data_IF_153662828475
#
_entry.id   IF_153662828475
#
_cell.length_a   1.000
_cell.length_b   1.000
_cell.length_c   1.000
_cell.angle_alpha   90.00
_cell.angle_beta   90.00
_cell.angle_gamma   90.00
#
_symmetry.space_group_name_H-M   'P 1'
#
loop_
_entity.id
_entity.type
_entity.pdbx_description
1 polymer ?
#
# COMPACT_ATOMS: atom_id res chain seq x y z
N UNK A 1 -20.10 7.14 -13.02
CA UNK A 1 -19.87 8.65 -12.69
C UNK A 1 -19.12 9.05 -11.23
N UNK A 2 -17.67 9.42 -11.08
CA UNK A 2 -17.51 9.51 -10.06
C UNK A 2 -17.30 11.16 -9.28
N UNK A 3 -17.60 11.08 -8.36
CA UNK A 3 -17.35 12.06 -7.55
C UNK A 3 -16.68 12.47 -6.75
N UNK A 4 -15.83 13.30 -6.65
CA UNK A 4 -14.64 13.52 -5.61
C UNK A 4 -15.13 15.09 -5.11
N UNK A 5 -15.06 14.76 -3.43
CA UNK A 5 -15.28 16.10 -2.57
C UNK A 5 -17.15 16.96 -2.75
N UNK A 6 -18.22 15.82 -3.83
CA UNK A 6 -19.08 16.81 -3.75
C UNK A 6 -19.27 17.12 -5.44
N UNK A 7 -17.94 17.07 -5.98
CA UNK A 7 -17.96 18.00 -7.36
C UNK A 7 -17.91 16.52 -8.30
N UNK A 8 -18.84 17.14 -9.76
CA UNK A 8 -18.52 16.06 -10.73
C UNK A 8 -17.30 16.12 -11.56
N UNK A 9 -16.35 14.91 -11.35
CA UNK A 9 -15.05 14.48 -11.96
C UNK A 9 -15.04 13.79 -13.27
N UNK A 10 -13.96 14.66 -14.12
CA UNK A 10 -14.08 14.11 -15.52
C UNK A 10 -13.26 12.36 -15.04
N UNK A 11 -13.71 11.67 -15.34
CA UNK A 11 -12.92 10.41 -15.38
C UNK A 11 -11.54 10.62 -16.33
N UNK A 12 -10.44 10.12 -15.55
CA UNK A 12 -9.48 9.51 -16.36
C UNK A 12 -8.95 8.65 -17.24
N UNK A 13 -9.21 8.65 -18.66
CA UNK A 13 -9.60 7.77 -19.37
C UNK A 13 -8.22 6.54 -19.12
N UNK A 14 -7.08 7.26 -19.30
CA UNK A 14 -5.79 6.78 -19.29
C UNK A 14 -5.12 6.35 -17.86
N UNK A 15 -6.06 6.33 -16.88
CA UNK A 15 -5.29 5.64 -15.68
C UNK A 15 -6.96 5.69 -14.61
N UNK A 16 -7.85 4.52 -15.33
CA UNK A 16 -8.55 4.43 -14.51
C UNK A 16 -8.85 4.16 -13.10
N UNK A 17 -8.27 3.49 -12.50
CA UNK A 17 -8.22 3.20 -11.43
C UNK A 17 -7.21 4.29 -10.26
N UNK A 18 -6.77 5.80 -10.82
CA UNK A 18 -6.18 6.33 -10.50
C UNK A 18 -5.29 6.03 -9.60
N UNK A 19 -4.08 5.42 -10.24
CA UNK A 19 -2.87 4.49 -9.83
C UNK A 19 -2.20 5.52 -9.85
N UNK A 20 -1.38 6.35 -8.51
CA UNK A 20 -0.24 7.45 -8.76
C UNK A 20 0.83 6.83 -7.62
N UNK A 21 1.75 6.47 -8.03
CA UNK A 21 3.04 5.49 -7.38
C UNK A 21 3.62 6.69 -6.18
N UNK A 22 4.03 6.55 -5.01
CA UNK A 22 4.91 7.07 -4.69
C UNK A 22 6.53 6.64 -5.04
N UNK A 23 7.22 7.87 -4.91
CA UNK A 23 9.01 7.80 -5.18
C UNK A 23 9.23 6.96 -4.15
N UNK A 24 10.55 6.49 -4.52
CA UNK A 24 11.03 5.60 -3.88
C UNK A 24 11.68 6.22 -2.61
N UNK A 25 12.39 7.10 -2.39
CA UNK A 25 13.33 7.92 -1.60
C UNK A 25 12.05 8.70 -0.39
N UNK A 26 10.80 8.90 -0.84
CA UNK A 26 9.77 9.66 -0.08
C UNK A 26 9.17 8.47 0.93
N UNK A 27 9.09 7.09 0.32
CA UNK A 27 8.47 5.75 0.57
C UNK A 27 9.74 5.17 1.97
N UNK A 28 10.74 5.17 1.68
CA UNK A 28 11.63 5.10 2.29
C UNK A 28 12.00 6.10 3.47
N UNK A 29 11.96 7.39 3.42
CA UNK A 29 11.50 8.56 4.77
C UNK A 29 10.80 8.33 5.33
N UNK A 30 9.42 7.93 4.91
CA UNK A 30 8.42 7.69 5.83
C UNK A 30 8.44 6.11 6.33
N UNK A 31 8.68 5.78 5.81
CA UNK A 31 9.22 4.14 6.34
C UNK A 31 9.66 4.15 7.87
N UNK A 32 10.65 4.86 7.57
CA UNK A 32 11.72 5.20 9.02
C UNK A 32 11.50 5.92 10.18
N UNK A 33 10.22 6.86 9.40
CA UNK A 33 9.92 7.69 10.68
C UNK A 33 9.16 6.69 11.28
N UNK A 34 8.29 6.06 10.39
CA UNK A 34 6.89 4.79 11.21
C UNK A 34 7.97 3.95 12.45
N UNK A 35 8.84 3.49 11.45
CA UNK A 35 9.36 2.60 12.41
C UNK A 35 10.08 3.47 13.56
N UNK A 36 10.64 4.74 13.54
CA UNK A 36 10.96 5.25 14.60
C UNK A 36 9.66 5.62 15.82
N UNK A 37 9.06 5.78 15.23
CA UNK A 37 7.59 6.43 16.13
C UNK A 37 7.41 4.97 16.16
N UNK A 38 7.20 4.38 15.98
CA UNK A 38 6.45 2.45 16.53
C UNK A 38 7.69 1.99 17.58
N UNK A 39 8.67 2.29 17.60
CA UNK A 39 9.47 1.54 18.13
C UNK A 39 9.64 1.95 19.42
N UNK A 40 8.85 3.07 20.00
CA UNK A 40 9.04 4.07 20.92
C UNK A 40 7.93 3.19 22.03
N UNK A 41 7.08 2.34 21.65
CA UNK A 41 5.73 1.85 22.01
C UNK A 41 5.47 0.46 21.90
N UNK A 42 6.15 -0.26 20.82
CA UNK A 42 6.01 -1.18 20.19
C UNK A 42 7.30 -1.95 19.96
N UNK A 43 7.45 -3.59 19.82
CA UNK A 43 8.99 -4.49 19.14
C UNK A 43 7.83 -4.90 17.93
N UNK A 44 8.75 -3.86 17.13
CA UNK A 44 8.01 -4.21 15.48
C UNK A 44 8.02 -5.47 14.84
N UNK A 45 9.29 -6.45 15.38
CA UNK A 45 9.56 -7.61 15.32
C UNK A 45 8.03 -8.40 15.46
N UNK A 46 7.36 -7.94 16.26
CA UNK A 46 6.37 -9.32 16.87
C UNK A 46 5.12 -8.98 16.03
N UNK A 47 5.11 -8.23 15.07
CA UNK A 47 3.82 -7.63 14.02
C UNK A 47 4.32 -8.73 12.40
N UNK A 48 2.99 -8.57 11.97
CA UNK A 48 2.66 -8.45 10.58
C UNK A 48 2.57 -7.39 9.96
N UNK A 49 2.99 -6.95 8.74
CA UNK A 49 2.70 -6.05 8.14
C UNK A 49 2.02 -5.97 6.89
N UNK A 50 0.42 -5.63 6.98
CA UNK A 50 -0.12 -5.71 5.89
C UNK A 50 -0.01 -4.11 4.78
N UNK A 51 0.01 -4.35 3.60
CA UNK A 51 0.15 -3.25 2.97
C UNK A 51 -0.79 -3.15 1.98
N UNK A 52 -1.94 -2.85 2.24
CA UNK A 52 -3.10 -2.49 1.02
C UNK A 52 -2.80 -1.38 -0.30
N UNK A 53 -3.29 -1.69 -0.88
CA UNK A 53 -2.95 -0.88 -2.12
C UNK A 53 -1.62 -0.51 -2.47
N UNK A 54 -1.23 -1.97 -2.90
CA UNK A 54 0.61 -2.14 -2.62
C UNK A 54 0.89 -1.22 -4.01
N UNK A 55 0.29 -1.60 -5.24
CA UNK A 55 0.78 -0.79 -6.57
C UNK A 55 1.97 -1.45 -6.76
N UNK A 56 2.92 -0.53 -6.86
CA UNK A 56 4.42 -0.90 -7.91
C UNK A 56 4.91 -1.22 -6.55
N UNK A 57 4.80 -1.14 -5.20
CA UNK A 57 5.27 -2.17 -4.37
C UNK A 57 6.71 -1.33 -3.52
N UNK A 58 6.82 0.13 -3.59
CA UNK A 58 7.80 0.94 -3.13
C UNK A 58 7.49 0.97 -1.27
N UNK A 59 6.90 0.83 -1.17
CA UNK A 59 6.97 0.76 0.53
C UNK A 59 6.78 -0.97 0.98
N UNK A 60 5.74 -1.66 0.02
CA UNK A 60 5.88 -3.02 0.45
C UNK A 60 7.46 -4.24 0.24
N UNK A 61 8.74 -3.48 -0.60
CA UNK A 61 9.76 -3.53 -0.76
C UNK A 61 10.40 -3.58 0.81
N UNK A 62 10.04 -2.59 1.26
CA UNK A 62 10.82 -2.24 2.71
C UNK A 62 10.27 -2.92 3.60
N UNK A 63 9.28 -3.79 3.94
CA UNK A 63 8.81 -4.51 4.79
C UNK A 63 9.18 -5.59 5.13
N UNK A 64 9.46 -5.88 6.55
CA UNK A 64 10.17 -7.15 6.46
C UNK A 64 9.66 -8.73 5.62
N UNK A 65 10.70 -9.58 4.94
CA UNK A 65 10.17 -10.35 3.62
C UNK A 65 9.22 -11.59 4.29
N UNK A 66 9.43 -11.94 5.87
CA UNK A 66 8.78 -12.99 6.00
C UNK A 66 7.23 -12.42 7.19
N UNK A 67 7.53 -11.25 7.12
CA UNK A 67 6.30 -10.69 8.02
C UNK A 67 5.19 -9.69 7.26
N UNK A 68 5.14 -9.76 6.03
CA UNK A 68 4.60 -8.92 4.98
C UNK A 68 3.36 -9.54 4.47
N UNK A 69 2.36 -9.11 4.14
CA UNK A 69 1.23 -9.28 3.14
C UNK A 69 0.87 -7.86 2.61
N UNK A 70 1.58 -8.13 0.81
CA UNK A 70 0.98 -6.98 -0.33
C UNK A 70 -0.77 -6.71 -0.73
N UNK A 71 -1.16 -6.45 -0.58
CA UNK A 71 -2.87 -6.75 -1.58
C UNK A 71 -3.00 -5.54 -2.77
N UNK A 72 -3.05 -5.58 -3.97
CA UNK A 72 -3.40 -4.62 -4.76
C UNK A 72 -4.77 -5.41 -5.76
N UNK A 73 -5.44 -4.33 -6.10
CA UNK A 73 -6.45 -5.06 -7.33
C UNK A 73 -5.79 -5.25 -8.62
N UNK A 74 -4.36 -4.32 -8.86
CA UNK A 74 -4.01 -4.88 -9.87
C UNK A 74 -2.29 -4.78 -9.98
N UNK A 75 -1.93 -5.55 -9.13
CA UNK A 75 -0.38 -5.84 -8.51
C UNK A 75 0.40 -5.48 -9.86
N UNK A 76 1.69 -4.88 -9.56
CA UNK A 76 2.39 -4.99 -10.79
C UNK A 76 3.86 -5.66 -10.46
N UNK A 77 3.56 -6.50 -9.13
CA UNK A 77 4.35 -7.52 -8.69
C UNK A 77 3.56 -8.85 -8.58
N UNK A 78 4.72 -9.81 -9.32
CA UNK A 78 3.88 -11.08 -8.54
C UNK A 78 3.97 -11.37 -7.55
N UNK A 79 4.62 -11.51 -6.37
CA UNK A 79 4.34 -11.85 -5.31
C UNK A 79 3.09 -10.78 -4.35
N UNK A 80 2.66 -9.98 -4.59
CA UNK A 80 1.77 -9.12 -4.15
C UNK A 80 -0.03 -10.05 -4.87
N UNK A 81 -0.54 -10.23 -3.62
CA UNK A 81 -2.38 -11.13 -3.77
C UNK A 81 -2.84 -9.78 -4.99
N UNK A 82 -3.67 -10.29 -5.74
CA UNK A 82 -4.55 -9.50 -6.53
C UNK A 82 -6.05 -9.84 -5.74
N UNK A 83 -6.20 -9.27 -5.05
CA UNK A 83 -7.73 -8.91 -4.43
C UNK A 83 -8.37 -7.38 -4.43
N UNK A 84 -9.27 -7.66 -3.85
CA UNK A 84 -9.62 -6.30 -3.11
C UNK A 84 -9.81 -6.52 -1.74
N UNK A 85 -9.13 -5.58 -1.15
CA UNK A 85 -8.49 -5.30 0.17
C UNK A 85 -9.86 -5.30 1.32
N UNK A 86 -11.01 -4.76 0.33
CA UNK A 86 -12.52 -4.76 1.18
C UNK A 86 -13.22 -5.98 1.34
N UNK A 87 -12.60 -7.25 0.64
CA UNK A 87 -13.52 -8.34 -0.08
C UNK A 87 -12.41 -9.18 0.79
N UNK A 88 -11.19 -9.13 1.32
CA UNK A 88 -10.40 -10.33 1.81
C UNK A 88 -10.61 -10.95 2.87
N UNK A 89 -10.30 -11.83 3.07
CA UNK A 89 -10.41 -12.69 4.48
C UNK A 89 -9.07 -13.05 4.53
N UNK A 90 -8.41 -12.32 5.84
CA UNK A 90 -6.65 -12.54 6.14
C UNK A 90 -7.13 -13.10 7.59
N UNK A 91 -7.12 -14.70 7.48
CA UNK A 91 -7.02 -15.65 8.99
C UNK A 91 -5.83 -16.66 9.47
#
# INVERSE_FOLDING_TARGET
>A
MKYVNGKKTKENSKNKLDQYFTKRDIAEKLFNISIEVISKYENIKDYIWVQPSSGDGCFFDLLPKNKRIGIDLEPRRSYLIKSDFFKIWIT
#
